data_IF_970387417805
#
_entry.id   IF_970387417805
#
_cell.length_a   1.000
_cell.length_b   1.000
_cell.length_c   1.000
_cell.angle_alpha   90.00
_cell.angle_beta   90.00
_cell.angle_gamma   90.00
#
_symmetry.space_group_name_H-M   'P 1'
#
loop_
_entity.id
_entity.type
_entity.pdbx_description
1 polymer ?
#
# COMPACT_ATOMS: atom_id res chain seq x y z
N UNK A 1 -42.79 -7.97 6.92
CA UNK A 1 -41.97 -7.00 6.31
C UNK A 1 -40.49 -7.07 6.79
N UNK A 2 -39.80 -7.56 5.73
CA UNK A 2 -38.47 -7.97 5.45
C UNK A 2 -37.65 -6.25 5.81
N UNK A 3 -37.25 -6.25 7.04
CA UNK A 3 -35.70 -5.34 6.79
C UNK A 3 -34.96 -5.65 6.24
N UNK A 4 -34.70 -4.25 5.60
CA UNK A 4 -33.36 -3.86 4.51
C UNK A 4 -32.38 -4.10 5.12
N UNK A 5 -32.12 -5.50 5.95
CA UNK A 5 -30.17 -5.05 6.06
C UNK A 5 -29.79 -5.10 5.03
N UNK A 6 -28.68 -4.20 4.47
CA UNK A 6 -27.78 -3.79 3.92
C UNK A 6 -26.88 -4.77 4.21
N UNK A 7 -26.66 -5.49 2.70
CA UNK A 7 -25.67 -6.96 2.63
C UNK A 7 -24.52 -6.30 2.90
N UNK A 8 -24.11 -7.50 3.98
CA UNK A 8 -22.35 -7.27 4.80
C UNK A 8 -21.65 -7.20 3.84
N UNK A 9 -21.36 -7.47 2.47
CA UNK A 9 -20.42 -7.03 2.10
C UNK A 9 -20.23 -6.06 1.93
N UNK A 10 -21.07 -5.32 1.27
CA UNK A 10 -20.97 -3.69 0.90
C UNK A 10 -20.60 -3.11 1.90
N UNK A 11 -20.18 -3.32 3.51
CA UNK A 11 -19.50 -2.64 4.62
C UNK A 11 -18.06 -3.49 4.29
N UNK A 12 -17.75 -4.71 4.11
CA UNK A 12 -16.28 -5.08 4.04
C UNK A 12 -15.76 -4.51 2.49
N UNK A 13 -16.36 -4.27 1.41
CA UNK A 13 -15.77 -3.46 0.20
C UNK A 13 -15.44 -1.75 0.41
N UNK A 14 -16.49 -1.10 1.37
CA UNK A 14 -16.07 0.04 2.27
C UNK A 14 -14.96 -0.06 2.95
N UNK A 15 -15.06 -0.97 3.61
CA UNK A 15 -13.80 -1.03 4.90
C UNK A 15 -11.73 -1.89 3.83
N UNK A 16 -12.43 -1.93 2.79
CA UNK A 16 -11.41 -2.84 2.08
C UNK A 16 -11.33 -0.91 1.08
N UNK A 17 -11.50 -0.76 0.65
CA UNK A 17 -11.54 0.89 0.25
C UNK A 17 -11.05 1.62 0.67
N UNK A 18 -11.52 2.09 1.89
CA UNK A 18 -10.69 2.82 3.09
C UNK A 18 -9.62 2.23 3.07
N UNK A 19 -9.04 1.31 3.73
CA UNK A 19 -8.02 0.43 3.64
C UNK A 19 -6.98 0.58 2.47
N UNK A 20 -7.30 0.14 1.62
CA UNK A 20 -6.46 0.60 0.13
C UNK A 20 -6.12 2.01 -0.19
N UNK A 21 -6.91 2.56 0.11
CA UNK A 21 -7.15 4.11 -0.40
C UNK A 21 -5.98 4.81 1.16
N UNK A 22 -5.43 4.27 2.27
CA UNK A 22 -5.11 4.57 3.47
C UNK A 22 -4.02 3.62 3.73
N UNK A 23 -3.71 2.81 2.92
CA UNK A 23 -2.67 1.99 2.85
C UNK A 23 -1.12 3.15 2.18
N UNK A 24 0.01 1.91 2.67
CA UNK A 24 0.94 2.34 2.43
C UNK A 24 1.53 2.61 1.10
N UNK A 25 1.11 2.04 0.34
CA UNK A 25 1.21 1.97 -1.39
C UNK A 25 1.04 2.82 -2.29
N UNK A 26 -0.66 3.49 -2.13
CA UNK A 26 -0.73 4.82 -2.61
C UNK A 26 -0.38 5.91 -2.23
N UNK A 27 -0.29 6.20 -1.03
CA UNK A 27 0.37 7.41 0.05
C UNK A 27 1.58 7.57 -0.29
N UNK A 28 2.31 6.76 0.03
CA UNK A 28 4.31 6.42 -0.31
C UNK A 28 4.14 6.91 -2.10
N UNK A 29 3.73 6.12 -2.86
CA UNK A 29 4.05 6.04 -4.29
C UNK A 29 3.63 8.08 -4.74
N UNK A 30 2.18 8.36 -4.06
CA UNK A 30 1.87 9.26 -4.83
C UNK A 30 2.78 10.69 -4.17
N UNK A 31 2.90 10.36 -2.67
CA UNK A 31 3.71 11.48 -2.00
C UNK A 31 5.04 11.18 -2.39
N UNK A 32 5.57 10.84 -3.33
CA UNK A 32 7.48 10.60 -2.88
C UNK A 32 7.64 11.74 -3.52
N UNK A 33 7.23 11.98 -4.80
CA UNK A 33 7.90 13.43 -5.82
C UNK A 33 7.36 14.43 -5.29
N UNK A 34 6.48 14.88 -4.13
CA UNK A 34 6.79 15.42 -3.42
C UNK A 34 8.09 16.16 -2.40
N UNK A 35 8.06 15.31 -1.73
CA UNK A 35 9.81 14.72 -1.19
C UNK A 35 10.65 14.78 -2.15
N UNK A 36 10.75 14.88 -3.20
CA UNK A 36 11.98 14.35 -3.98
C UNK A 36 13.25 15.54 -3.93
N UNK A 37 12.36 16.80 -4.25
CA UNK A 37 13.05 18.02 -4.10
C UNK A 37 14.35 18.30 -2.62
N UNK A 38 13.48 17.63 -1.72
CA UNK A 38 13.89 18.13 -0.44
C UNK A 38 15.00 17.03 -0.40
N UNK A 39 14.82 15.09 -0.42
CA UNK A 39 16.07 14.33 -0.62
C UNK A 39 17.42 14.81 -1.59
N UNK A 40 17.00 15.67 -2.95
CA UNK A 40 18.12 15.71 -3.54
C UNK A 40 18.61 17.02 -2.92
N UNK A 41 18.49 17.84 -2.29
CA UNK A 41 19.22 18.74 -1.09
C UNK A 41 20.21 18.41 0.09
N UNK A 42 19.48 17.10 0.98
CA UNK A 42 19.57 16.47 1.47
C UNK A 42 20.89 15.53 1.59
N UNK A 43 20.35 14.30 0.38
CA UNK A 43 21.52 13.52 0.40
C UNK A 43 22.61 13.66 -0.80
N UNK A 44 22.82 15.47 -1.23
CA UNK A 44 23.27 15.53 -2.62
C UNK A 44 23.15 14.48 -3.38
N UNK A 45 22.13 14.39 -4.45
CA UNK A 45 21.96 13.23 -5.13
C UNK A 45 21.15 13.71 -6.32
N UNK A 46 21.91 13.24 -7.23
CA UNK A 46 20.77 13.75 -8.21
C UNK A 46 19.16 13.11 -8.25
N UNK A 47 18.20 13.96 -9.05
CA UNK A 47 16.82 13.32 -8.86
C UNK A 47 16.58 11.94 -10.07
N UNK A 48 17.65 11.78 -10.70
CA UNK A 48 17.23 10.69 -11.32
C UNK A 48 18.01 9.17 -10.49
N UNK A 49 19.07 9.00 -9.45
CA UNK A 49 19.76 8.21 -8.64
C UNK A 49 18.20 8.26 -7.76
N UNK A 50 17.47 9.09 -6.72
CA UNK A 50 16.40 8.68 -6.03
C UNK A 50 15.49 8.24 -6.41
N UNK A 51 14.93 8.72 -8.04
CA UNK A 51 14.11 7.93 -8.90
C UNK A 51 14.45 6.11 -8.62
N UNK A 52 15.75 6.06 -9.07
CA UNK A 52 16.42 4.60 -9.45
C UNK A 52 15.85 4.26 -8.26
N UNK A 53 16.22 4.71 -7.44
CA UNK A 53 16.62 4.14 -6.08
C UNK A 53 14.44 3.79 -5.58
N UNK A 54 14.02 4.38 -5.55
CA UNK A 54 12.29 4.19 -5.59
C UNK A 54 11.92 3.35 -6.62
N UNK A 55 12.17 2.95 -7.91
CA UNK A 55 11.67 2.17 -8.43
C UNK A 55 12.41 0.94 -8.16
N UNK A 56 13.61 0.81 -7.62
CA UNK A 56 14.07 -0.26 -7.26
C UNK A 56 13.41 -1.36 -5.99
N UNK A 57 13.13 -0.01 -5.16
CA UNK A 57 11.54 -0.59 -4.01
C UNK A 57 10.71 -0.81 -3.88
N UNK A 58 10.17 -0.37 -5.17
CA UNK A 58 8.73 -0.85 -5.85
C UNK A 58 9.05 -2.33 -6.49
N UNK A 59 10.18 -2.39 -7.46
CA UNK A 59 9.82 -3.51 -8.00
C UNK A 59 10.46 -4.73 -7.07
N UNK A 60 11.27 -4.38 -5.48
CA UNK A 60 11.90 -5.17 -4.53
C UNK A 60 9.74 -5.98 -3.81
N UNK A 61 9.33 -4.66 -3.42
CA UNK A 61 7.65 -4.63 -3.08
C UNK A 61 7.05 -5.35 -3.59
N UNK A 62 7.28 -5.18 -5.40
CA UNK A 62 6.04 -6.46 -6.65
C UNK A 62 6.24 -7.70 -5.79
N UNK A 63 8.20 -8.18 -5.99
CA UNK A 63 8.65 -9.37 -5.36
C UNK A 63 7.78 -10.07 -4.86
N UNK A 64 8.04 -9.02 -3.75
CA UNK A 64 8.06 -9.73 -1.95
C UNK A 64 6.18 -10.06 -2.18
N UNK A 65 5.38 -9.38 -2.97
CA UNK A 65 4.11 -9.65 -3.27
C UNK A 65 3.24 -10.92 -2.86
N UNK A 66 4.10 -11.48 -3.78
CA UNK A 66 3.36 -13.30 -4.08
C UNK A 66 3.57 -13.93 -2.72
N UNK A 67 5.12 -13.84 -2.11
CA UNK A 67 4.86 -14.15 -0.59
C UNK A 67 4.13 -13.90 0.67
N UNK A 68 4.23 -12.42 0.30
CA UNK A 68 3.11 -11.90 1.27
C UNK A 68 1.47 -12.39 0.63
N UNK A 69 1.22 -12.47 -0.24
CA UNK A 69 -0.15 -13.43 -0.87
C UNK A 69 -0.37 -14.38 -0.01
N UNK A 70 0.70 -15.45 -0.21
CA UNK A 70 0.61 -17.07 0.46
C UNK A 70 0.97 -16.80 1.92
N UNK A 71 1.24 -15.78 2.85
CA UNK A 71 1.17 -15.61 3.92
C UNK A 71 -0.36 -15.47 4.30
N UNK A 72 -0.97 -14.32 3.83
CA UNK A 72 -2.27 -13.83 3.65
C UNK A 72 -2.89 -15.03 3.89
N UNK A 73 -2.91 -15.87 2.85
CA UNK A 73 -3.64 -16.79 2.67
C UNK A 73 -3.84 -18.01 3.78
N UNK A 74 -2.31 -18.08 4.65
CA UNK A 74 -2.16 -19.09 5.16
C UNK A 74 -2.42 -18.59 6.80
N UNK A 75 -2.50 -17.17 7.28
CA UNK A 75 -3.00 -16.70 8.55
C UNK A 75 -4.00 -16.26 8.53
N UNK A 76 -4.55 -15.75 7.51
CA UNK A 76 -5.79 -14.86 7.18
C UNK A 76 -6.01 -14.09 7.11
N UNK A 77 -6.53 -13.34 5.97
CA UNK A 77 -7.04 -11.59 5.76
C UNK A 77 -6.86 -10.95 6.84
N UNK A 78 -7.72 -11.30 7.56
CA UNK A 78 -7.94 -10.25 9.50
C UNK A 78 -6.73 -10.03 10.36
N UNK A 79 -6.40 -11.08 10.36
CA UNK A 79 -5.45 -11.02 11.15
C UNK A 79 -3.85 -9.96 10.30
N UNK A 80 -4.02 -10.20 8.82
CA UNK A 80 -3.01 -9.76 8.55
C UNK A 80 -3.07 -7.47 8.39
N UNK A 81 -4.43 -7.47 8.25
CA UNK A 81 -5.01 -6.24 7.96
C UNK A 81 -4.55 -5.66 9.47
N UNK A 82 -4.46 -6.27 10.59
CA UNK A 82 -4.66 -5.72 11.89
C UNK A 82 -2.61 -5.76 12.09
N UNK A 83 -2.03 -6.70 11.65
CA UNK A 83 -0.97 -6.36 11.80
C UNK A 83 0.37 -5.56 10.62
N UNK A 84 -0.03 -5.18 9.56
CA UNK A 84 0.00 -4.32 8.73
C UNK A 84 -0.31 -3.23 8.88
#
# INVERSE_FOLDING_TARGET
MSEGRLFYGWWISIAAAVALFLGGPPILVLSFPVFLKAFAKEFHASRSAISLAFSLHNIVAAAASPLFGRLVDRVGSRKMIILG
#
